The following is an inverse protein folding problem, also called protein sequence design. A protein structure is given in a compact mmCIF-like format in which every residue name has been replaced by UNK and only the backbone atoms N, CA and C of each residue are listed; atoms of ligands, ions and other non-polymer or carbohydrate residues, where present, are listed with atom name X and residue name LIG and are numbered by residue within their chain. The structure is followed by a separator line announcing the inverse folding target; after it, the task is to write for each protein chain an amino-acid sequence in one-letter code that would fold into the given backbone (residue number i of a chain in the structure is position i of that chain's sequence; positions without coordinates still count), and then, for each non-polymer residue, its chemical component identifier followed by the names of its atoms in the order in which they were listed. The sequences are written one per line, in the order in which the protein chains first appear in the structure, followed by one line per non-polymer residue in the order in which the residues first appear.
data_IF_461550927052
#
_entry.id   IF_461550927052
#
_cell.length_a   1.000
_cell.length_b   1.000
_cell.length_c   1.000
_cell.angle_alpha   90.00
_cell.angle_beta   90.00
_cell.angle_gamma   90.00
#
_symmetry.space_group_name_H-M   'P 1'
#
loop_
_entity.id
_entity.type
_entity.pdbx_description
1 polymer ?
#
# COMPACT_ATOMS: atom_id res chain seq x y z
N UNK A 1 -6.10 -10.02 4.25
CA UNK A 1 -7.35 -10.46 3.72
C UNK A 1 -7.90 -10.73 1.83
N UNK A 2 -8.60 -11.52 2.11
CA UNK A 2 -8.84 -11.86 1.08
C UNK A 2 -10.14 -10.82 0.04
N UNK A 3 -9.94 -10.04 -1.25
CA UNK A 3 -10.74 -9.37 -1.84
C UNK A 3 -11.62 -10.23 -2.87
N UNK A 4 -12.01 -9.83 -3.98
CA UNK A 4 -12.42 -10.39 -4.80
C UNK A 4 -11.45 -10.79 -6.30
N UNK A 5 -12.08 -11.52 -6.69
CA UNK A 5 -11.80 -12.17 -8.24
C UNK A 5 -11.67 -10.83 -9.13
N UNK A 6 -10.54 -10.55 -10.00
CA UNK A 6 -10.29 -9.68 -11.24
C UNK A 6 -9.83 -10.56 -12.34
N UNK A 7 -10.45 -10.04 -13.37
CA UNK A 7 -9.99 -10.14 -15.14
C UNK A 7 -8.88 -9.59 -15.27
N UNK A 8 -7.79 -9.60 -14.58
CA UNK A 8 -6.58 -8.60 -14.68
C UNK A 8 -5.52 -10.04 -14.79
N UNK A 9 -5.85 -11.49 -14.96
CA UNK A 9 -4.62 -12.10 -15.53
C UNK A 9 -4.90 -12.63 -17.11
N UNK A 10 -3.52 -12.99 -17.94
CA UNK A 10 -2.99 -13.68 -18.75
C UNK A 10 -4.63 -13.65 -19.55
N UNK A 11 -4.80 -12.90 -20.82
CA UNK A 11 -5.79 -14.03 -22.03
C UNK A 11 -7.64 -12.97 -20.39
N UNK A 12 -7.40 -12.33 -19.48
CA UNK A 12 -8.98 -12.21 -18.66
C UNK A 12 -8.88 -13.00 -18.35
N UNK A 13 -7.75 -14.13 -17.22
CA UNK A 13 -8.51 -14.71 -16.51
C UNK A 13 -8.51 -14.20 -14.56
N UNK A 14 -8.90 -14.74 -14.21
CA UNK A 14 -9.76 -14.50 -13.06
C UNK A 14 -8.79 -14.83 -12.10
N UNK A 15 -7.93 -13.62 -11.23
CA UNK A 15 -7.23 -13.39 -10.62
C UNK A 15 -7.92 -12.85 -9.18
N UNK A 16 -7.24 -13.43 -8.10
CA UNK A 16 -7.72 -13.44 -6.67
C UNK A 16 -6.88 -12.50 -6.26
N UNK A 17 -7.65 -10.87 -5.70
CA UNK A 17 -7.18 -10.04 -4.95
C UNK A 17 -6.57 -10.17 -3.09
N UNK A 18 -6.07 -9.30 -2.95
CA UNK A 18 -5.27 -9.57 -1.61
C UNK A 18 -5.31 -8.43 -0.81
N UNK A 19 -5.92 -7.85 0.02
CA UNK A 19 -5.98 -6.37 0.82
C UNK A 19 -4.71 -6.76 2.07
N UNK A 20 -4.03 -5.38 1.88
CA UNK A 20 -2.66 -5.61 3.02
C UNK A 20 -3.27 -4.31 3.66
N UNK A 21 -3.34 -4.16 4.80
CA UNK A 21 -3.30 -2.70 5.61
C UNK A 21 -2.45 -2.70 6.75
N UNK A 22 -2.51 -1.28 7.07
CA UNK A 22 -1.92 -0.86 8.60
C UNK A 22 -3.03 0.22 8.98
N UNK A 23 -2.56 -0.23 10.52
CA UNK A 23 -4.32 0.56 11.20
C UNK A 23 -3.31 1.02 12.63
N UNK A 24 -4.16 1.93 12.66
CA UNK A 24 -3.25 2.45 14.55
C UNK A 24 -4.64 1.92 15.32
N UNK A 25 -3.64 1.50 16.59
CA UNK A 25 -4.07 0.60 17.47
C UNK A 25 -5.22 1.17 18.00
N UNK A 26 -4.71 2.55 18.27
CA UNK A 26 -5.96 3.29 19.41
C UNK A 26 -6.58 4.09 18.99
N UNK A 27 -6.68 5.23 17.49
CA UNK A 27 -7.37 5.76 16.49
C UNK A 27 -8.46 4.62 15.95
N UNK A 28 -8.16 3.84 15.53
CA UNK A 28 -8.63 2.68 14.51
C UNK A 28 -8.47 3.58 13.01
N UNK A 29 -7.40 4.28 12.88
CA UNK A 29 -7.24 5.12 11.83
C UNK A 29 -6.34 4.09 10.96
N UNK A 30 -6.80 4.32 9.56
CA UNK A 30 -6.03 3.06 8.66
C UNK A 30 -5.06 4.04 7.89
N UNK A 31 -3.83 4.14 8.65
CA UNK A 31 -2.50 4.66 7.82
C UNK A 31 -2.53 4.39 6.46
N UNK A 32 -2.48 2.79 6.00
CA UNK A 32 -2.29 2.59 4.81
C UNK A 32 -3.12 1.15 4.74
N UNK A 33 -3.31 1.35 3.37
CA UNK A 33 -4.58 -0.14 3.02
C UNK A 33 -4.56 -0.04 1.86
N UNK A 34 -4.17 -1.51 0.98
CA UNK A 34 -4.08 -1.39 -0.55
C UNK A 34 -4.60 -3.04 -0.73
N UNK A 35 -5.02 -3.03 -1.98
CA UNK A 35 -4.95 -4.64 -2.88
C UNK A 35 -3.97 -4.85 -3.74
N UNK A 36 -3.65 -6.23 -3.81
CA UNK A 36 -2.64 -6.29 -4.24
C UNK A 36 -3.11 -8.00 -5.53
N UNK A 37 -2.82 -8.31 -6.45
CA UNK A 37 -3.04 -9.24 -7.30
C UNK A 37 -2.45 -10.44 -6.89
N UNK A 38 -0.84 -10.34 -5.74
CA UNK A 38 -0.38 -11.76 -5.40
C UNK A 38 -0.83 -11.52 -3.92
N UNK A 39 -0.42 -12.70 -2.93
CA UNK A 39 -0.16 -13.00 -1.72
C UNK A 39 1.07 -13.11 -1.43
N UNK A 40 2.37 -12.65 -2.34
CA UNK A 40 3.51 -12.43 -1.85
C UNK A 40 3.67 -12.15 -0.38
N UNK A 41 4.82 -11.75 0.52
CA UNK A 41 5.51 -11.47 1.76
C UNK A 41 5.48 -9.71 1.19
N UNK A 42 6.07 -9.22 -0.13
CA UNK A 42 6.61 -8.17 -0.27
C UNK A 42 5.29 -7.39 -0.41
N UNK A 43 3.92 -7.89 -0.51
CA UNK A 43 2.72 -6.48 0.05
C UNK A 43 3.13 -6.17 1.33
N UNK A 44 3.23 -6.67 2.25
CA UNK A 44 3.29 -6.49 3.49
C UNK A 44 4.46 -5.60 3.61
N UNK A 45 5.78 -6.03 3.18
CA UNK A 45 6.83 -4.83 3.14
C UNK A 45 6.85 -3.30 2.47
N UNK A 46 5.74 -3.64 1.41
CA UNK A 46 5.10 -2.39 0.65
C UNK A 46 4.88 -1.60 1.12
N UNK A 47 3.31 -2.40 2.18
CA UNK A 47 2.46 -1.42 3.16
C UNK A 47 3.57 -1.13 4.23
N UNK A 48 4.05 -1.66 5.20
CA UNK A 48 5.13 -0.93 5.90
C UNK A 48 5.98 0.34 5.30
N UNK A 49 6.79 0.44 4.21
CA UNK A 49 6.87 1.44 3.35
C UNK A 49 5.99 2.30 2.79
N UNK A 50 5.23 2.42 2.59
CA UNK A 50 3.77 3.42 2.55
C UNK A 50 3.73 3.99 3.63
N UNK A 51 3.39 3.28 4.85
CA UNK A 51 3.43 3.57 6.34
C UNK A 51 4.20 4.65 6.79
N UNK A 52 5.84 4.66 6.62
CA UNK A 52 6.93 4.99 6.86
C UNK A 52 6.76 6.40 6.04
N UNK A 53 6.78 6.16 4.81
CA UNK A 53 6.33 7.28 4.33
C UNK A 53 5.64 8.08 4.83
N UNK A 54 4.00 7.73 4.76
CA UNK A 54 2.91 8.68 5.10
C UNK A 54 3.01 9.51 6.82
N UNK A 55 3.12 8.34 7.03
CA UNK A 55 3.39 8.57 8.44
C UNK A 55 4.16 8.73 9.41
N UNK A 56 5.35 8.56 9.26
CA UNK A 56 6.87 8.82 9.66
C UNK A 56 7.06 7.48 10.31
N UNK A 57 8.03 7.69 10.96
CA UNK A 57 8.62 6.35 11.67
C UNK A 57 7.65 6.42 13.11
N UNK A 58 6.89 5.06 13.33
CA UNK A 58 6.73 4.57 14.20
C UNK A 58 7.22 3.83 15.29
N UNK A 59 7.38 3.38 16.83
CA UNK A 59 8.04 2.67 17.94
C UNK A 59 7.89 1.06 17.53
N UNK A 60 6.60 0.68 17.07
CA UNK A 60 6.08 -0.61 16.94
C UNK A 60 4.70 -1.40 16.16
N UNK A 61 5.09 -2.37 15.26
CA UNK A 61 3.30 -2.84 14.74
C UNK A 61 3.81 -4.21 15.58
N UNK A 62 2.25 -4.52 15.58
CA UNK A 62 1.95 -6.31 15.81
C UNK A 62 0.76 -6.42 15.12
N UNK A 63 1.34 -7.68 14.64
CA UNK A 63 0.92 -9.20 14.15
C UNK A 63 0.03 -9.99 14.79
N UNK A 64 -0.63 -10.64 14.26
CA UNK A 64 -1.48 -11.75 14.96
C UNK A 64 -0.92 -12.88 14.98
N UNK A 65 -0.74 -13.94 15.71
CA UNK A 65 -0.39 -15.13 15.85
C UNK A 65 -0.03 -15.96 14.74
N UNK A 66 -1.22 -15.77 13.65
CA UNK A 66 -1.31 -16.43 12.57
C UNK A 66 -0.29 -16.36 11.32
N UNK A 67 0.61 -14.81 11.54
CA UNK A 67 1.82 -13.92 10.82
C UNK A 67 3.15 -14.99 11.15
N UNK A 68 2.84 -16.34 11.74
CA UNK A 68 4.15 -16.90 11.91
C UNK A 68 4.86 -16.72 10.70
N UNK A 69 4.68 -16.44 9.71
CA UNK A 69 5.45 -16.07 8.03
C UNK A 69 5.68 -14.74 8.36
N UNK A 70 5.83 -13.50 9.17
CA UNK A 70 6.62 -12.53 8.96
C UNK A 70 8.23 -12.71 8.27
N UNK A 71 8.49 -12.46 6.96
CA UNK A 71 9.20 -12.58 6.54
C UNK A 71 10.62 -11.46 6.96
N UNK A 72 11.69 -13.06 6.63
CA UNK A 72 12.92 -12.58 7.75
C UNK A 72 13.12 -10.99 7.06
N UNK A 73 12.68 -10.87 5.67
CA UNK A 73 13.88 -9.74 5.47
C UNK A 73 12.29 -8.32 5.97
N UNK A 74 11.42 -8.12 6.34
CA UNK A 74 10.64 -7.47 7.12
C UNK A 74 10.89 -6.88 8.05
N UNK A 75 11.33 -8.17 9.37
CA UNK A 75 12.40 -7.99 10.24
C UNK A 75 13.63 -6.99 9.73
N UNK A 76 14.23 -7.11 8.88
CA UNK A 76 15.21 -6.85 8.40
C UNK A 76 14.94 -5.01 8.18
N UNK A 77 14.08 -5.20 7.51
CA UNK A 77 14.09 -3.70 7.00
C UNK A 77 13.53 -2.41 8.05
N UNK A 78 12.38 -3.16 8.94
CA UNK A 78 11.89 -2.38 10.58
C UNK A 78 12.81 -2.06 11.45
N UNK A 79 13.99 -3.00 11.35
CA UNK A 79 15.07 -3.36 12.23
C UNK A 79 15.75 -2.01 11.70
N UNK A 80 16.39 -1.99 10.40
CA UNK A 80 16.75 -0.58 9.78
C UNK A 80 16.74 0.30 9.89
N UNK A 81 15.23 0.38 10.00
CA UNK A 81 14.46 2.09 10.21
C UNK A 81 14.34 1.64 12.19
N UNK A 82 14.53 1.16 12.95
CA UNK A 82 14.60 1.02 13.77
C UNK A 82 13.16 0.94 15.11
N UNK A 83 12.00 0.24 13.91
CA UNK A 83 11.35 -0.06 14.48
C UNK A 83 11.11 -1.57 15.00
N UNK A 84 10.35 -1.61 15.95
CA UNK A 84 10.15 -3.31 16.52
C UNK A 84 8.68 -3.77 16.17
N UNK A 85 8.86 -5.26 16.18
CA UNK A 85 8.24 -6.29 15.65
C UNK A 85 7.23 -6.61 17.18
N UNK A 86 6.25 -6.80 17.24
CA UNK A 86 5.56 -7.16 18.36
C UNK A 86 4.50 -8.15 17.88
N UNK A 87 4.45 -9.32 18.84
CA UNK A 87 3.47 -10.51 18.38
C UNK A 87 2.45 -10.32 19.12
N UNK A 88 1.24 -9.88 18.80
CA UNK A 88 -0.03 -10.83 20.26
C UNK A 88 -0.09 -11.86 21.01
N UNK A 89 -0.18 -11.17 22.35
CA UNK A 89 -0.13 -12.46 23.21
C UNK A 89 -1.17 -13.77 22.87
N UNK A 90 -0.63 -15.18 22.85
CA UNK A 90 -1.53 -15.98 23.18
C UNK A 90 -2.39 -16.27 23.36
N UNK A 91 -3.60 -16.66 22.50
CA UNK A 91 -5.24 -16.63 23.04
C UNK A 91 -5.80 -14.74 23.65
N UNK A 92 -5.22 -13.52 23.21
CA UNK A 92 -6.05 -12.97 23.26
C UNK A 92 -6.88 -12.16 22.42
N UNK A 93 -8.53 -12.65 22.84
CA UNK A 93 -9.32 -12.71 22.03
C UNK A 93 -10.09 -10.93 21.72
N UNK A 94 -9.13 -10.02 22.29
CA UNK A 94 -9.59 -8.73 22.16
C UNK A 94 -8.25 -8.11 20.98
N UNK A 95 -7.58 -8.67 20.77
CA UNK A 95 -6.50 -8.47 19.69
C UNK A 95 -7.56 -8.80 18.76
N UNK A 96 -7.31 -10.06 18.44
CA UNK A 96 -8.31 -10.27 17.39
C UNK A 96 -10.03 -10.24 17.11
N UNK A 97 -10.36 -9.90 18.22
CA UNK A 97 -11.70 -9.16 17.81
C UNK A 97 -11.71 -7.55 16.94
N UNK A 98 -10.61 -6.52 17.16
CA UNK A 98 -10.03 -5.53 16.53
C UNK A 98 -9.93 -5.80 15.10
N UNK A 99 -9.11 -6.72 14.49
CA UNK A 99 -9.02 -7.16 13.28
C UNK A 99 -10.34 -7.26 12.31
N UNK A 100 -10.85 -8.51 13.32
CA UNK A 100 -12.14 -8.95 12.79
C UNK A 100 -13.63 -7.88 12.57
N UNK A 101 -13.54 -7.17 13.13
CA UNK A 101 -14.49 -5.61 13.19
C UNK A 101 -14.12 -4.94 11.93
N UNK A 102 -12.37 -4.90 11.93
CA UNK A 102 -12.01 -3.86 10.54
C UNK A 102 -12.52 -5.01 8.78
N UNK A 103 -12.06 -6.31 9.35
CA UNK A 103 -12.66 -7.06 7.74
C UNK A 103 -14.29 -7.16 7.96
N UNK A 104 -15.00 -7.07 8.77
CA UNK A 104 -16.58 -6.85 8.46
C UNK A 104 -16.90 -5.23 7.61
N UNK A 105 -16.09 -4.46 8.13
CA UNK A 105 -16.02 -3.22 7.28
C UNK A 105 -15.44 -3.60 6.07
N UNK A 106 -14.42 -4.26 5.43
CA UNK A 106 -13.77 -4.74 4.04
C UNK A 106 -15.20 -5.54 3.35
N UNK A 107 -15.43 -6.57 4.15
CA UNK A 107 -16.77 -7.27 3.33
C UNK A 107 -17.67 -6.43 2.88
N UNK A 108 -18.16 -5.35 3.65
CA UNK A 108 -18.89 -4.24 2.93
C UNK A 108 -18.53 -3.38 1.78
N UNK A 109 -17.50 -3.16 2.07
CA UNK A 109 -17.07 -2.63 0.86
C UNK A 109 -16.99 -3.44 -0.45
N UNK A 110 -16.33 -4.71 -0.24
CA UNK A 110 -16.46 -5.76 -1.29
C UNK A 110 -17.81 -6.42 -2.07
N UNK A 111 -18.82 -6.19 -0.93
CA UNK A 111 -20.25 -6.44 -1.82
C UNK A 111 -20.45 -4.78 -2.64
N UNK A 112 -20.15 -3.88 -2.27
CA UNK A 112 -20.22 -2.89 -3.37
C UNK A 112 -19.55 -2.57 -4.28
N UNK A 113 -18.30 -3.09 -4.17
CA UNK A 113 -17.25 -3.16 -5.16
C UNK A 113 -17.66 -4.23 -6.42
N UNK A 114 -18.41 -5.59 -6.14
CA UNK A 114 -19.39 -6.35 -6.85
C UNK A 114 -20.27 -6.02 -7.44
N UNK A 115 -20.96 -5.10 -6.97
CA UNK A 115 -22.33 -4.43 -7.65
C UNK A 115 -21.91 -3.13 -8.19
N UNK A 116 -20.72 -2.61 -8.27
CA UNK A 116 -20.39 -1.85 -9.00
C UNK A 116 -19.68 -1.88 -10.09
N UNK A 117 -19.22 -3.20 -10.18
CA UNK A 117 -19.13 -3.98 -11.39
C UNK A 117 -17.06 -3.74 -11.60
N UNK A 118 -16.52 -3.32 -10.80
CA UNK A 118 -14.88 -2.84 -10.60
C UNK A 118 -14.42 -4.43 -10.94
N UNK A 119 -13.27 -3.95 -12.26
CA UNK A 119 -13.00 -4.73 -13.19
C UNK A 119 -11.21 -4.74 -12.92
N UNK A 120 -10.64 -3.58 -12.73
CA UNK A 120 -9.09 -3.35 -12.46
C UNK A 120 -8.70 -3.28 -10.83
N UNK A 121 -7.23 -3.20 -10.97
CA UNK A 121 -7.04 -3.06 -9.49
C UNK A 121 -6.79 -1.68 -9.17
N UNK A 122 -6.55 -1.08 -10.47
CA UNK A 122 -6.65 0.67 -9.56
C UNK A 122 -7.91 0.96 -9.70
N UNK A 123 -9.01 0.18 -10.20
CA UNK A 123 -10.26 1.28 -9.83
C UNK A 123 -10.65 0.17 -8.20
N UNK A 124 -10.34 -0.93 -7.75
CA UNK A 124 -10.45 -1.44 -6.65
C UNK A 124 -9.52 -0.86 -5.83
N UNK A 125 -8.65 0.13 -6.20
CA UNK A 125 -8.04 0.06 -5.17
C UNK A 125 -8.15 2.03 -4.86
N UNK A 126 -9.13 2.55 -6.09
CA UNK A 126 -9.41 3.94 -6.21
C UNK A 126 -10.59 4.09 -4.98
N UNK A 127 -11.65 3.54 -5.36
CA UNK A 127 -12.62 3.55 -4.79
C UNK A 127 -12.88 2.88 -3.08
N UNK A 128 -11.49 1.84 -3.12
CA UNK A 128 -11.20 1.53 -1.77
C UNK A 128 -10.70 2.93 -1.04
N UNK A 129 -9.91 3.63 -1.41
CA UNK A 129 -9.11 4.63 -0.74
C UNK A 129 -10.31 5.60 -0.21
N UNK A 130 -11.48 6.02 -1.84
CA UNK A 130 -12.56 6.90 -1.50
C UNK A 130 -13.72 6.60 -0.01
N UNK A 131 -13.96 5.07 -0.27
CA UNK A 131 -14.52 4.34 0.84
C UNK A 131 -13.95 4.45 2.07
N UNK A 132 -12.75 4.97 2.15
CA UNK A 132 -11.99 5.45 3.65
C UNK A 132 -12.11 6.68 4.01
N UNK A 133 -11.83 7.25 2.88
CA UNK A 133 -11.33 8.61 3.63
C UNK A 133 -13.18 8.92 3.84
N UNK A 134 -13.89 8.71 2.96
CA UNK A 134 -15.71 9.53 2.86
C UNK A 134 -16.57 9.12 3.90
N UNK A 135 -16.41 7.32 4.17
CA UNK A 135 -17.14 6.66 4.84
C UNK A 135 -16.50 6.26 6.06
N UNK A 136 -15.35 5.48 6.33
CA UNK A 136 -14.95 4.44 7.81
C UNK A 136 -13.72 5.48 8.26
N UNK A 137 -13.37 6.56 7.86
CA UNK A 137 -12.78 7.72 8.65
C UNK A 137 -13.56 8.75 9.89
N UNK A 138 -15.01 8.84 8.89
CA UNK A 138 -15.81 9.84 9.13
C UNK A 138 -16.71 9.37 10.10
N UNK A 139 -16.97 7.98 9.85
CA UNK A 139 -18.07 7.12 10.92
C UNK A 139 -17.60 7.32 12.27
N UNK A 140 -18.45 7.33 13.41
CA UNK A 140 -17.99 6.93 14.76
C UNK A 140 -17.53 5.68 14.85
N UNK A 141 -16.46 5.08 15.23
CA UNK A 141 -16.03 3.97 15.85
C UNK A 141 -16.74 3.70 17.23
N UNK A 142 -17.18 2.26 17.31
CA UNK A 142 -17.72 1.73 18.95
C UNK A 142 -16.36 1.53 19.63
N UNK A 143 -15.28 0.98 19.31
CA UNK A 143 -14.25 1.02 20.34
C UNK A 143 -13.40 2.12 20.47
N UNK A 144 -13.55 3.33 20.02
CA UNK A 144 -12.82 4.08 20.86
C UNK A 144 -14.01 5.10 21.81
N UNK A 145 -15.33 4.30 21.87
CA UNK A 145 -16.55 4.92 22.67
C UNK A 145 -16.17 4.25 23.35
N UNK A 146 -16.32 3.05 23.58
CA UNK A 146 -15.55 1.40 24.61
C UNK A 146 -14.41 2.02 25.17
N UNK A 147 -13.25 2.89 24.77
CA UNK A 147 -12.51 3.22 25.37
C UNK A 147 -11.95 4.28 26.41
N UNK A 148 -12.99 5.26 26.06
CA UNK A 148 -13.25 6.53 26.72
C UNK A 148 -13.95 6.33 27.83
N UNK A 149 -15.14 5.24 27.67
CA UNK A 149 -16.23 4.56 28.53
C UNK A 149 -15.19 3.75 29.88
N UNK A 150 -14.30 3.23 29.32
CA UNK A 150 -13.43 2.54 30.70
C UNK A 150 -12.64 3.16 31.21
N UNK A 151 -12.43 4.72 30.96
CA UNK A 151 -11.47 5.63 31.79
C UNK A 151 -12.25 6.35 32.40
N UNK A 152 -13.57 6.28 32.51
CA UNK A 152 -14.86 7.13 33.18
C UNK A 152 -15.13 9.13 32.23
N UNK A 153 -14.41 8.74 30.89
CA UNK A 153 -14.33 9.93 29.91
C UNK A 153 -15.48 10.11 29.37
N UNK A 154 -16.03 11.53 29.73
CA UNK A 154 -17.62 11.95 28.05
C UNK A 154 -17.07 11.47 27.64
N UNK A 155 -17.61 10.65 26.50
CA UNK A 155 -17.67 10.70 24.99
C UNK A 155 -19.21 11.61 24.17
N UNK A 156 -18.49 12.94 23.17
CA UNK A 156 -19.81 12.99 22.42
C UNK A 156 -20.86 12.41 22.21
N UNK A 157 -22.32 12.77 22.05
CA UNK A 157 -23.40 12.01 21.64
C UNK A 157 -23.27 11.52 20.47
N UNK A 158 -22.89 12.21 18.99
CA UNK A 158 -22.16 11.98 17.92
C UNK A 158 -21.36 11.27 18.06
N UNK A 159 -20.56 10.14 18.50
CA UNK A 159 -19.35 9.84 19.08
C UNK A 159 -18.18 10.23 18.46
N UNK A 160 -16.85 9.39 18.75
CA UNK A 160 -15.38 9.74 18.11
C UNK A 160 -15.35 9.18 16.64
N UNK A 161 -15.03 9.66 15.92
CA UNK A 161 -14.64 9.41 14.23
C UNK A 161 -12.94 8.85 14.60
N UNK A 162 -12.43 8.07 13.67
CA UNK A 162 -11.51 7.37 13.59
C UNK A 162 -10.24 9.02 13.34
N UNK A 163 -10.52 9.81 12.36
CA UNK A 163 -9.79 10.63 11.55
C UNK A 163 -9.99 11.85 12.71
N UNK A 164 -10.67 11.96 13.70
CA UNK A 164 -11.09 12.87 14.77
C UNK A 164 -9.93 12.36 16.12
N UNK A 165 -9.80 10.76 16.32
CA UNK A 165 -8.97 10.48 17.75
C UNK A 165 -7.81 10.65 16.92
N UNK A 166 -6.89 10.30 15.31
CA UNK A 166 -6.44 10.10 14.89
C UNK A 166 -5.57 11.88 15.15
N UNK A 167 -6.27 12.96 14.56
CA UNK A 167 -6.11 14.33 14.87
C UNK A 167 -5.89 14.77 16.05
N UNK A 168 -6.32 13.93 17.20
CA UNK A 168 -6.13 14.75 18.47
C UNK A 168 -4.64 13.97 18.80
N UNK A 169 -3.49 13.42 18.30
CA UNK A 169 -2.31 13.03 18.66
C UNK A 169 -1.27 14.18 18.49
N UNK A 170 -1.14 15.21 19.16
CA UNK A 170 -0.12 16.18 19.20
C UNK A 170 1.61 15.83 19.04
N UNK A 171 1.80 14.63 19.55
CA UNK A 171 2.93 14.10 19.08
C UNK A 171 3.84 14.48 17.57
N UNK A 172 4.65 15.19 17.26
CA UNK A 172 5.59 15.74 16.10
C UNK A 172 5.55 13.90 15.55
N UNK A 173 5.43 13.93 14.39
CA UNK A 173 5.73 12.83 13.32
C UNK A 173 6.94 13.27 12.72
N UNK A 174 8.03 12.13 12.83
CA UNK A 174 9.52 11.66 12.67
C UNK A 174 9.47 11.29 11.65
N UNK A 175 9.66 11.89 10.42
CA UNK A 175 9.73 11.70 8.85
C UNK A 175 11.41 11.22 8.30
N UNK A 176 11.65 10.26 7.71
CA UNK A 176 12.71 10.01 7.55
C UNK A 176 13.15 10.26 6.11
N UNK A 177 14.69 10.25 5.93
CA UNK A 177 14.69 10.54 4.50
C UNK A 177 14.49 9.46 3.29
N UNK A 178 13.38 9.71 2.34
CA UNK A 178 12.86 9.02 0.98
C UNK A 178 13.72 7.38 0.91
N UNK A 179 15.35 8.28 0.52
CA UNK A 179 16.21 7.48 -0.04
C UNK A 179 16.63 6.28 1.13
N UNK A 180 16.50 6.71 2.37
CA UNK A 180 17.11 5.45 3.54
C UNK A 180 15.95 4.46 3.37
N UNK A 181 14.64 4.86 3.60
CA UNK A 181 13.25 4.40 3.51
C UNK A 181 13.64 3.62 2.59
N UNK A 182 13.79 4.26 1.13
CA UNK A 182 13.88 2.80 -0.35
C UNK A 182 14.75 1.95 -0.19
N UNK A 183 16.14 1.76 0.66
CA UNK A 183 17.46 1.35 0.82
C UNK A 183 16.96 0.48 2.19
N UNK A 184 16.16 1.16 2.80
CA UNK A 184 15.78 -0.21 3.87
C UNK A 184 14.98 -1.39 3.57
N UNK A 185 14.19 -0.96 2.70
CA UNK A 185 13.23 -2.09 1.96
C UNK A 185 14.11 -2.49 0.74
N UNK A 186 15.35 -2.82 0.45
CA UNK A 186 15.75 -3.35 -0.79
C UNK A 186 15.72 -4.81 -0.43
N UNK A 187 15.58 -5.52 -1.23
CA UNK A 187 16.29 -7.34 -1.08
C UNK A 187 17.71 -7.17 -1.77
N UNK A 188 18.49 -8.23 -0.73
CA UNK A 188 19.84 -8.23 -0.89
C UNK A 188 19.63 -9.84 -1.13
N UNK A 189 20.75 -10.29 -2.62
CA UNK A 189 20.72 -11.41 -2.86
C UNK A 189 22.26 -11.58 -3.82
N UNK A 190 22.99 -12.45 -3.53
CA UNK A 190 24.33 -12.99 -4.16
C UNK A 190 23.84 -13.93 -5.38
N UNK A 191 24.65 -13.10 -6.28
CA UNK A 191 24.90 -14.06 -7.79
C UNK A 191 26.35 -14.31 -8.14
N UNK A 192 26.12 -15.24 -9.17
CA UNK A 192 27.65 -15.41 -10.09
C UNK A 192 27.64 -14.93 -11.18
N UNK A 193 28.25 -14.20 -11.65
CA UNK A 193 28.16 -13.48 -13.35
C UNK A 193 29.06 -14.59 -14.24
N UNK A 194 28.35 -15.00 -14.98
CA UNK A 194 28.46 -15.98 -16.53
C UNK A 194 29.50 -15.72 -17.33
N UNK A 195 30.12 -16.48 -18.31
CA UNK A 195 30.66 -15.97 -19.37
C UNK A 195 30.34 -15.28 -20.27
N UNK A 196 29.13 -14.56 -20.45
CA UNK A 196 28.30 -13.76 -21.02
C UNK A 196 28.26 -12.62 -20.38
N UNK A 197 28.82 -12.37 -19.16
CA UNK A 197 29.23 -11.02 -18.41
C UNK A 197 27.34 -10.86 -17.93
N UNK A 198 26.87 -11.70 -18.00
CA UNK A 198 25.57 -11.58 -17.26
C UNK A 198 25.11 -12.39 -15.69
N UNK A 199 24.06 -11.90 -14.70
CA UNK A 199 23.58 -12.25 -13.96
C UNK A 199 22.19 -13.07 -14.25
N UNK A 200 21.80 -14.02 -13.71
CA UNK A 200 20.25 -14.47 -14.31
C UNK A 200 19.51 -14.13 -12.49
N UNK A 201 18.08 -13.96 -12.67
CA UNK A 201 17.66 -13.21 -11.76
C UNK A 201 16.03 -13.54 -11.73
N UNK A 202 15.22 -13.91 -11.15
CA UNK A 202 13.76 -14.25 -11.97
C UNK A 202 13.20 -14.97 -12.91
N UNK A 203 14.45 -15.68 -13.60
CA UNK A 203 13.80 -16.23 -14.81
C UNK A 203 14.26 -15.45 -16.00
N UNK A 204 15.07 -13.88 -15.63
CA UNK A 204 16.04 -13.14 -16.76
C UNK A 204 17.36 -13.27 -16.65
N UNK A 205 17.69 -13.09 -17.50
CA UNK A 205 19.53 -12.05 -17.95
C UNK A 205 19.35 -10.91 -17.63
N UNK A 206 20.01 -10.48 -16.88
CA UNK A 206 21.02 -8.61 -16.86
C UNK A 206 21.99 -8.88 -16.88
N UNK A 207 22.90 -7.43 -17.42
CA UNK A 207 23.49 -7.39 -17.98
C UNK A 207 24.37 -6.37 -16.80
N UNK A 208 26.14 -7.31 -16.80
CA UNK A 208 26.94 -6.82 -16.05
C UNK A 208 28.28 -6.36 -16.52
N UNK A 209 29.31 -5.80 -16.12
CA UNK A 209 30.33 -5.41 -16.48
C UNK A 209 31.41 -6.46 -17.19
N UNK A 210 32.00 -6.87 -18.25
CA UNK A 210 32.80 -7.91 -18.26
C UNK A 210 33.89 -8.13 -17.49
N UNK A 211 34.21 -7.05 -16.34
CA UNK A 211 35.38 -7.40 -15.39
C UNK A 211 34.58 -8.13 -14.33
N UNK A 212 33.38 -8.39 -14.20
CA UNK A 212 32.58 -9.22 -13.04
C UNK A 212 32.68 -10.64 -13.56
N UNK A 213 33.16 -11.24 -14.69
CA UNK A 213 33.08 -12.36 -15.00
C UNK A 213 33.89 -13.48 -14.37
N UNK A 214 32.86 -14.80 -14.05
CA UNK A 214 33.48 -15.34 -12.32
C UNK A 214 33.23 -14.80 -11.37
N UNK A 215 32.84 -13.38 -11.35
CA UNK A 215 32.88 -13.46 -9.47
C UNK A 215 31.67 -13.45 -8.85
N UNK A 216 31.47 -13.57 -8.09
CA UNK A 216 30.46 -13.50 -7.37
C UNK A 216 29.92 -12.20 -6.49
N UNK A 217 28.66 -11.32 -7.59
CA UNK A 217 28.34 -9.97 -7.07
C UNK A 217 26.98 -9.80 -6.13
N UNK A 218 27.37 -9.04 -5.07
CA UNK A 218 26.00 -8.64 -4.91
C UNK A 218 24.43 -8.07 -5.15
N UNK A 219 23.47 -8.00 -5.31
CA UNK A 219 22.42 -7.69 -6.33
C UNK A 219 21.41 -7.18 -5.27
N UNK A 220 21.05 -5.79 -5.28
CA UNK A 220 20.06 -5.45 -4.22
C UNK A 220 18.96 -4.89 -5.60
N UNK A 221 17.47 -5.14 -5.05
CA UNK A 221 15.95 -4.70 -5.60
C UNK A 221 15.21 -4.54 -4.93
N UNK A 222 14.27 -3.76 -5.81
CA UNK A 222 13.09 -3.79 -4.80
C UNK A 222 11.82 -4.59 -5.48
N UNK A 223 11.67 -5.71 -4.32
CA UNK A 223 10.75 -7.09 -4.67
C UNK A 223 9.25 -6.10 -5.19
N UNK A 224 8.72 -4.90 -4.88
CA UNK A 224 7.38 -4.57 -6.17
C UNK A 224 7.79 -4.31 -7.66
N UNK A 225 9.14 -3.84 -7.48
CA UNK A 225 9.76 -3.49 -9.01
C UNK A 225 10.93 -3.79 -9.59
N UNK A 226 10.75 -5.46 -10.23
CA UNK A 226 12.20 -6.10 -9.77
C UNK A 226 12.85 -6.23 -11.55
N UNK A 227 12.62 -5.61 -11.74
CA UNK A 227 12.96 -4.91 -13.21
C UNK A 227 14.40 -4.33 -13.04
N UNK A 228 14.97 -3.57 -12.30
CA UNK A 228 15.43 -2.71 -12.06
C UNK A 228 16.48 -3.26 -11.10
N UNK A 229 17.85 -4.22 -11.48
CA UNK A 229 18.57 -4.80 -10.67
C UNK A 229 20.24 -3.95 -10.27
N UNK A 230 20.22 -3.33 -8.68
CA UNK A 230 21.37 -2.87 -8.84
C UNK A 230 22.37 -4.00 -8.31
N UNK A 231 23.55 -3.52 -8.57
CA UNK A 231 24.92 -4.41 -8.77
C UNK A 231 25.98 -4.19 -7.87
N UNK A 232 26.17 -4.67 -6.98
CA UNK A 232 27.32 -4.10 -6.13
C UNK A 232 28.71 -4.99 -6.34
N UNK A 233 29.62 -4.76 -5.94
CA UNK A 233 31.04 -5.69 -5.89
C UNK A 233 32.57 -4.45 -5.17
N UNK A 234 33.28 -5.05 -4.70
CA UNK A 234 34.28 -4.61 -3.79
C UNK A 234 34.83 -3.61 -4.70
N UNK A 235 35.22 -2.79 -4.57
CA UNK A 235 36.31 -1.48 -5.83
C UNK A 235 35.57 -1.20 -7.02
N UNK A 236 34.83 -1.42 -7.24
CA UNK A 236 33.43 -0.75 -8.32
C UNK A 236 32.37 -0.51 -7.64
N UNK A 237 32.01 0.95 -8.19
CA UNK A 237 31.03 1.63 -7.88
C UNK A 237 29.58 1.12 -8.47
N UNK A 238 28.66 0.94 -7.61
CA UNK A 238 27.51 0.37 -7.06
C UNK A 238 26.99 0.75 -9.17
N UNK A 239 25.94 0.23 -9.54
CA UNK A 239 25.49 0.31 -11.00
C UNK A 239 24.06 -0.57 -11.21
N UNK A 240 23.47 -0.04 -11.82
CA UNK A 240 21.89 -0.87 -12.09
C UNK A 240 22.26 -1.54 -13.64
N UNK A 241 22.11 -2.59 -13.07
CA UNK A 241 22.21 -3.78 -14.34
C UNK A 241 20.63 -3.68 -15.07
N UNK A 242 20.89 -3.81 -16.32
CA UNK A 242 19.73 -3.60 -17.16
C UNK A 242 19.31 -4.91 -17.97
N UNK A 243 17.97 -6.09 -17.57
CA UNK A 243 17.33 -6.71 -18.20
C UNK A 243 17.96 -6.93 -20.18
N UNK A 244 18.73 -7.91 -20.87
CA UNK A 244 19.12 -8.63 -21.54
C UNK A 244 17.67 -8.40 -22.53
N UNK A 245 17.83 -7.40 -23.14
CA UNK A 245 16.50 -7.47 -24.63
C UNK A 245 17.30 -8.55 -25.56
N UNK A 246 16.59 -9.83 -25.45
CA UNK A 246 16.43 -10.75 -26.64
C UNK A 246 15.15 -10.45 -27.43
N UNK A 247 16.18 -9.61 -28.75
CA UNK A 247 15.16 -9.57 -30.05
C UNK A 247 13.57 -9.49 -29.72
N UNK A 248 12.98 -8.41 -29.80
CA UNK A 248 11.80 -8.43 -29.59
C UNK A 248 10.59 -8.80 -30.51
N UNK A 249 9.61 -10.41 -30.29
CA UNK A 249 8.99 -11.07 -30.64
C UNK A 249 7.64 -10.77 -30.77
N UNK A 250 7.19 -9.41 -30.98
CA UNK A 250 5.97 -8.72 -30.67
C UNK A 250 5.17 -9.77 -31.23
N UNK A 251 3.80 -10.56 -30.48
CA UNK A 251 2.72 -11.25 -30.69
C UNK A 251 1.77 -10.02 -30.62
N UNK A 252 1.92 -9.53 -31.41
CA UNK A 252 0.21 -8.80 -31.78
C UNK A 252 -0.68 -9.64 -32.07
N UNK A 253 -1.58 -9.60 -30.29
CA UNK A 253 -2.63 -10.09 -30.37
C UNK A 253 -3.67 -8.97 -30.97
N UNK A 254 -4.66 -9.96 -32.09
CA UNK A 254 -5.53 -8.76 -32.45
C UNK A 254 -6.03 -8.27 -31.23
N UNK A 255 -6.97 -7.16 -31.47
CA UNK A 255 -7.65 -6.48 -30.60
C UNK A 255 -9.37 -7.51 -30.74
N UNK A 256 -9.93 -7.33 -29.29
CA UNK A 256 -11.41 -8.45 -29.42
C UNK A 256 -12.10 -7.43 -30.66
N UNK A 257 -13.05 -7.96 -31.73
CA UNK A 257 -14.21 -7.64 -32.13
C UNK A 257 -15.15 -6.73 -31.08
N UNK A 258 -15.25 -5.39 -31.68
CA UNK A 258 -16.52 -4.65 -31.19
C UNK A 258 -18.00 -5.03 -30.54
N UNK A 259 -18.02 -6.08 -31.27
CA UNK A 259 -19.27 -6.98 -31.12
C UNK A 259 -19.28 -8.11 -29.42
N UNK A 260 -17.97 -7.96 -29.44
CA UNK A 260 -17.69 -9.28 -28.16
C UNK A 260 -17.16 -8.10 -26.96
N UNK A 261 -17.40 -6.93 -26.69
CA UNK A 261 -17.19 -6.20 -25.67
C UNK A 261 -18.15 -6.14 -24.94
N UNK A 262 -18.03 -6.46 -23.50
CA UNK A 262 -19.11 -6.40 -22.97
C UNK A 262 -20.03 -4.95 -22.38
N UNK A 263 -21.29 -4.86 -22.44
CA UNK A 263 -22.36 -4.09 -22.49
C UNK A 263 -21.65 -3.11 -20.63
N UNK A 264 -21.57 -2.04 -21.05
CA UNK A 264 -21.57 -1.42 -19.34
C UNK A 264 -22.50 -1.71 -18.69
N UNK A 265 -22.73 -2.18 -17.31
CA UNK A 265 -23.89 -2.58 -16.39
C UNK A 265 -23.53 -1.50 -15.41
N UNK A 266 -25.09 -1.30 -14.63
CA UNK A 266 -25.23 0.29 -13.68
C UNK A 266 -24.19 -0.11 -13.21
N UNK A 267 -23.54 0.99 -12.38
CA UNK A 267 -22.55 1.30 -11.75
C UNK A 267 -23.27 1.46 -10.09
N UNK A 268 -22.63 1.37 -8.93
CA UNK A 268 -23.21 1.29 -7.62
C UNK A 268 -23.30 2.44 -7.34
N UNK A 269 -24.42 2.94 -6.95
CA UNK A 269 -25.02 4.07 -6.58
C UNK A 269 -24.62 4.93 -5.50
N UNK A 270 -24.11 3.93 -4.47
CA UNK A 270 -22.93 4.25 -3.36
C UNK A 270 -21.62 4.83 -3.69
N UNK A 271 -20.71 4.17 -4.24
CA UNK A 271 -19.41 4.54 -4.89
C UNK A 271 -19.46 5.57 -5.59
N UNK A 272 -20.37 6.10 -6.62
CA UNK A 272 -20.85 6.70 -7.54
C UNK A 272 -20.79 7.91 -6.73
N UNK A 273 -21.40 7.93 -5.71
CA UNK A 273 -22.11 9.22 -4.34
C UNK A 273 -20.37 9.68 -3.74
N UNK A 274 -20.05 8.37 -2.91
CA UNK A 274 -18.70 8.60 -2.32
C UNK A 274 -17.69 9.24 -3.31
N UNK A 275 -17.43 8.75 -4.87
CA UNK A 275 -16.42 9.94 -5.68
C UNK A 275 -16.35 11.47 -5.69
N UNK A 276 -18.27 11.64 -6.34
CA UNK A 276 -18.55 12.40 -6.06
C UNK A 276 -18.51 13.72 -4.72
N UNK A 277 -18.46 12.93 -3.78
CA UNK A 277 -18.78 13.35 -2.82
C UNK A 277 -17.05 14.06 -2.42
N UNK A 278 -16.22 13.12 -2.42
CA UNK A 278 -14.55 13.41 -2.31
C UNK A 278 -13.65 14.21 -3.51
N UNK A 279 -14.45 14.26 -4.41
CA UNK A 279 -14.30 15.37 -5.56
C UNK A 279 -14.53 17.00 -5.09
N UNK A 280 -15.70 16.67 -4.88
CA UNK A 280 -15.94 17.83 -4.09
C UNK A 280 -15.11 18.55 -3.10
N UNK A 281 -14.90 17.52 -2.05
CA UNK A 281 -13.66 18.08 -0.77
C UNK A 281 -12.34 17.90 -1.28
N UNK A 282 -12.04 17.71 -2.24
CA UNK A 282 -10.54 17.49 -2.58
C UNK A 282 -10.78 19.62 -3.14
N UNK A 283 -11.81 19.62 -4.14
CA UNK A 283 -11.72 20.89 -4.92
C UNK A 283 -11.83 21.89 -3.70
N UNK A 284 -12.74 21.97 -2.69
CA UNK A 284 -12.71 22.55 -1.44
C UNK A 284 -11.34 22.80 -0.80
N UNK A 285 -10.51 21.98 -0.53
CA UNK A 285 -10.05 22.16 0.22
C UNK A 285 -8.26 22.68 -0.86
N UNK A 286 -8.27 22.51 -2.37
CA UNK A 286 -7.93 22.83 -3.73
C UNK A 286 -7.94 24.61 -3.87
N UNK A 287 -9.41 24.91 -3.52
CA UNK A 287 -9.89 26.17 -3.41
C UNK A 287 -9.25 27.41 -2.47
N UNK A 288 -9.43 26.69 -1.49
CA UNK A 288 -8.86 27.11 0.20
C UNK A 288 -6.89 27.52 0.16
N UNK A 289 -6.67 26.63 -1.04
CA UNK A 289 -5.38 26.15 -0.86
C UNK A 289 -5.14 27.24 -1.88
N UNK A 290 -5.84 27.90 -2.74
CA UNK A 290 -5.40 28.28 -3.51
C UNK A 290 -4.87 30.21 -3.60
N UNK A 291 -3.96 30.51 -3.50
CA UNK A 291 -3.40 32.03 -2.88
C UNK A 291 -3.96 33.49 -4.27
N UNK A 292 -4.65 32.57 -5.12
CA UNK A 292 -5.51 33.34 -5.89
C UNK A 292 -6.62 34.39 -5.60
N UNK A 293 -7.05 34.16 -4.23
CA UNK A 293 -8.02 34.30 -3.84
C UNK A 293 -7.83 35.37 -2.42
N UNK A 294 -6.53 35.13 -1.83
CA UNK A 294 -5.57 35.97 -0.78
C UNK A 294 -5.41 37.76 -1.98
N UNK A 295 -4.86 37.76 -2.84
CA UNK A 295 -4.58 38.65 -3.80
C UNK A 295 -6.15 39.41 -3.93
N UNK A 296 -7.26 39.05 -3.96
CA UNK A 296 -8.98 39.86 -4.29
C UNK A 296 -9.30 40.41 -3.16
N UNK A 297 -8.52 40.48 -1.64
CA UNK A 297 -9.01 40.75 -0.90
C UNK A 297 -8.50 41.53 0.03
N UNK A 298 -7.10 41.87 -0.55
CA UNK A 298 -6.31 42.79 -0.24
C UNK A 298 -5.76 44.12 -0.75
N UNK A 299 -6.79 44.09 -1.94
CA UNK A 299 -6.43 45.60 -2.48
C UNK A 299 -7.70 46.65 -2.66
N UNK A 300 -8.00 47.03 -0.89
CA UNK A 300 -8.70 48.40 -0.94
C UNK A 300 -8.40 48.82 0.41
N UNK A 301 -7.53 49.36 0.89
CA UNK A 301 -7.14 50.63 1.71
C UNK A 301 -5.71 50.93 1.56
N UNK A 302 -5.84 52.04 0.77
CA UNK A 302 -4.81 53.26 0.84
C UNK A 302 -5.09 54.04 -0.03
#
# INVERSE_FOLDING_TARGET
KYGIKLPIGRNGAMVQTYLSSAIDDHSRYVIQSEFYASQEESIVEDTFRKVVLKAGKFDACYFDNGSQYIAKQLKLSLGKLGITIRHAPRASGKSKGKCEKFHQVVDSYLREAKAHQIRTLEQLNQYWEIFLEEYYHKKPHEGIREYYESLGSPVPAQGITPMQEWGRDSRPLTFLDTGVVAEAFLHHETRLVDKGACISFQGRKYETKPSLIGCKVEISYDPMSPEVVKVSYPGIPPFEAEPVKIGEFCSKTPALPVSMQEQETEASRFLSALEKKHAKSRQQVADAISFGQYRKDGGSNV
#
